data_IF_386296259572
#
_entry.id   IF_386296259572
#
_cell.length_a   1.000
_cell.length_b   1.000
_cell.length_c   1.000
_cell.angle_alpha   90.00
_cell.angle_beta   90.00
_cell.angle_gamma   90.00
#
_symmetry.space_group_name_H-M   'P 1'
#
loop_
_entity.id
_entity.type
_entity.pdbx_description
1 polymer ?
#
# COMPACT_ATOMS: atom_id res chain seq x y z
N UNK A 1 -30.32 -8.75 0.96
CA UNK A 1 -30.08 -6.97 0.35
C UNK A 1 -30.24 -6.23 1.68
N UNK A 2 -29.47 -6.07 2.69
CA UNK A 2 -29.36 -5.05 3.45
C UNK A 2 -29.08 -3.70 2.81
N UNK A 3 -30.27 -2.55 3.12
CA UNK A 3 -30.00 -1.43 3.07
C UNK A 3 -28.70 -0.75 3.75
N UNK A 4 -27.91 -0.56 2.75
CA UNK A 4 -26.57 0.94 3.61
C UNK A 4 -27.53 1.97 3.89
N UNK A 5 -27.20 2.31 4.77
CA UNK A 5 -27.90 2.60 5.74
C UNK A 5 -27.37 4.36 5.41
N UNK A 6 -27.85 5.13 4.83
CA UNK A 6 -27.29 6.58 4.26
C UNK A 6 -26.66 7.48 5.02
N UNK A 7 -26.37 7.14 6.83
CA UNK A 7 -26.19 7.91 7.81
C UNK A 7 -24.56 7.59 8.03
N UNK A 8 -23.74 6.72 6.81
CA UNK A 8 -22.13 6.57 6.88
C UNK A 8 -21.45 7.82 6.08
N UNK A 9 -22.30 8.72 5.48
CA UNK A 9 -21.59 9.18 3.95
C UNK A 9 -20.77 10.49 4.40
N UNK A 10 -21.12 10.94 5.69
CA UNK A 10 -20.45 12.27 6.57
C UNK A 10 -19.45 12.07 7.12
N UNK A 11 -18.29 11.00 7.51
CA UNK A 11 -17.94 11.25 8.53
C UNK A 11 -16.29 10.89 9.05
N UNK A 12 -15.60 10.27 7.30
CA UNK A 12 -14.04 10.43 7.58
C UNK A 12 -13.96 11.52 5.80
N UNK A 13 -12.68 12.65 6.28
CA UNK A 13 -12.43 13.20 5.48
C UNK A 13 -11.40 12.54 4.11
N UNK A 14 -10.67 11.21 4.11
CA UNK A 14 -10.05 10.52 3.88
C UNK A 14 -10.83 9.29 2.57
N UNK A 15 -12.12 9.44 3.24
CA UNK A 15 -13.21 8.31 2.18
C UNK A 15 -13.64 9.42 1.22
N UNK A 16 -12.89 9.61 -0.15
CA UNK A 16 -13.27 10.23 -0.85
C UNK A 16 -13.62 9.14 -2.20
N UNK A 17 -13.11 7.82 -2.01
CA UNK A 17 -13.53 6.78 -3.39
C UNK A 17 -14.49 5.07 -2.73
N UNK A 18 -13.96 5.14 -1.75
CA UNK A 18 -13.89 4.15 -0.97
C UNK A 18 -15.63 3.04 -0.92
N UNK A 19 -15.99 2.29 -1.79
CA UNK A 19 -17.51 1.31 -1.76
C UNK A 19 -17.68 1.00 0.34
N UNK A 20 -16.32 0.32 0.60
CA UNK A 20 -16.49 -0.36 1.71
C UNK A 20 -16.54 0.26 2.76
N UNK A 21 -17.19 0.37 3.89
CA UNK A 21 -17.14 1.40 5.05
C UNK A 21 -15.83 0.75 5.88
N UNK A 22 -15.08 2.23 6.32
CA UNK A 22 -14.21 1.96 7.60
C UNK A 22 -14.96 1.71 8.54
N UNK A 23 -13.88 0.57 9.58
CA UNK A 23 -14.05 0.16 11.09
C UNK A 23 -13.41 2.08 11.35
N UNK A 24 -14.01 1.99 12.57
CA UNK A 24 -13.70 2.89 13.35
C UNK A 24 -12.88 2.19 14.57
N UNK A 25 -11.84 2.56 14.42
CA UNK A 25 -10.33 1.97 15.57
C UNK A 25 -11.01 2.28 16.98
N UNK A 26 -11.75 3.15 17.46
CA UNK A 26 -12.06 3.21 19.34
C UNK A 26 -13.13 2.09 19.20
N UNK A 27 -13.79 1.74 18.42
CA UNK A 27 -15.02 0.68 18.68
C UNK A 27 -14.51 -0.30 18.33
N UNK A 28 -13.24 -0.83 18.01
CA UNK A 28 -12.88 -2.07 17.36
C UNK A 28 -12.43 -3.02 17.94
N UNK A 29 -12.45 -4.35 17.91
CA UNK A 29 -12.23 -5.41 19.52
C UNK A 29 -10.31 -4.76 19.55
N UNK A 30 -9.84 -5.51 20.62
CA UNK A 30 -8.74 -5.02 20.97
C UNK A 30 -7.38 -5.16 19.94
N UNK A 31 -7.93 -6.59 19.47
CA UNK A 31 -6.86 -7.21 18.80
C UNK A 31 -6.86 -6.57 17.48
N UNK A 32 -7.51 -6.28 16.74
CA UNK A 32 -7.79 -5.29 15.26
C UNK A 32 -7.49 -3.95 15.79
N UNK A 33 -7.87 -3.31 16.66
CA UNK A 33 -7.00 -1.91 17.19
C UNK A 33 -5.84 -2.06 17.31
N UNK A 34 -4.75 -2.79 17.97
CA UNK A 34 -3.48 -3.14 17.57
C UNK A 34 -2.97 -3.41 16.38
N UNK A 35 -3.83 -4.01 15.44
CA UNK A 35 -3.26 -4.30 14.43
C UNK A 35 -3.52 -3.15 13.14
N UNK A 36 -4.43 -2.49 13.35
CA UNK A 36 -4.41 -1.38 12.87
C UNK A 36 -3.28 -0.24 12.80
N UNK A 37 -2.32 -0.30 13.82
CA UNK A 37 -1.63 0.51 13.94
C UNK A 37 -0.04 -0.04 14.02
N UNK A 38 -0.28 -1.29 12.96
CA UNK A 38 0.92 -1.96 12.10
C UNK A 38 2.05 -1.35 11.63
N UNK A 39 1.55 0.26 11.00
CA UNK A 39 2.31 1.09 10.55
C UNK A 39 2.45 2.28 10.91
N UNK A 40 3.20 3.50 10.81
CA UNK A 40 3.42 4.57 11.82
C UNK A 40 2.11 5.51 11.29
N UNK A 41 1.69 5.21 10.03
CA UNK A 41 0.95 6.37 9.48
C UNK A 41 -0.29 5.44 8.63
N UNK A 42 -1.57 6.01 8.82
CA UNK A 42 -2.92 5.53 8.32
C UNK A 42 -2.86 5.27 6.99
N UNK A 43 -3.35 3.88 6.87
CA UNK A 43 -3.75 3.31 5.58
C UNK A 43 -4.98 2.90 5.29
N UNK A 44 -5.96 3.34 4.07
CA UNK A 44 -7.27 3.44 4.19
C UNK A 44 -7.55 1.74 4.15
N UNK A 45 -6.51 1.25 3.67
CA UNK A 45 -6.89 -0.64 2.87
C UNK A 45 -7.06 -1.18 4.87
N UNK A 46 -6.10 -0.69 5.45
CA UNK A 46 -6.25 -1.49 6.97
C UNK A 46 -7.98 -1.46 7.47
N UNK A 47 -8.48 -0.30 7.67
CA UNK A 47 -9.81 0.20 8.08
C UNK A 47 -10.60 -0.58 7.10
N UNK A 48 -10.51 -0.86 6.12
CA UNK A 48 -11.40 -1.76 5.17
C UNK A 48 -11.43 -3.52 5.46
N UNK A 49 -9.94 -3.94 5.70
CA UNK A 49 -9.86 -5.42 5.76
C UNK A 49 -10.11 -5.46 7.14
N UNK A 50 -9.74 -4.47 8.17
CA UNK A 50 -10.15 -4.46 9.31
C UNK A 50 -11.81 -5.43 9.80
N UNK A 51 -12.75 -4.82 9.02
CA UNK A 51 -13.99 -5.93 9.18
C UNK A 51 -13.32 -7.48 9.05
N UNK A 52 -12.88 -7.91 8.57
CA UNK A 52 -12.35 -9.56 8.33
C UNK A 52 -11.32 -9.70 9.62
N UNK A 53 -12.16 -9.84 10.97
CA UNK A 53 -11.46 -10.14 12.33
C UNK A 53 -10.83 -11.38 12.15
N UNK A 54 -11.22 -12.41 11.24
CA UNK A 54 -9.99 -13.98 11.96
C UNK A 54 -8.62 -13.50 10.51
N UNK A 55 -9.09 -12.71 9.37
CA UNK A 55 -7.86 -12.69 8.47
C UNK A 55 -6.98 -11.33 8.82
N UNK A 56 -7.38 -10.23 9.17
CA UNK A 56 -7.13 -8.78 9.40
C UNK A 56 -5.50 -8.98 10.13
N UNK A 57 -5.56 -9.68 11.34
CA UNK A 57 -4.38 -9.75 12.09
C UNK A 57 -3.30 -10.32 11.30
N UNK A 58 -3.16 -11.28 10.82
CA UNK A 58 -2.25 -12.02 10.11
C UNK A 58 -1.79 -10.92 8.78
N UNK A 59 -2.45 -10.80 7.78
CA UNK A 59 -2.66 -9.80 6.68
C UNK A 59 -1.57 -8.92 7.23
N UNK A 60 -2.29 -7.59 8.42
CA UNK A 60 -1.69 -6.60 9.19
C UNK A 60 -0.01 -7.27 9.60
N UNK A 61 -0.09 -8.39 10.36
CA UNK A 61 1.31 -8.74 10.52
C UNK A 61 2.36 -9.16 9.37
N UNK A 62 2.27 -9.39 8.66
CA UNK A 62 2.40 -9.58 7.61
C UNK A 62 3.01 -8.04 6.63
N UNK A 63 2.09 -7.57 6.39
CA UNK A 63 2.42 -5.85 5.70
C UNK A 63 3.76 -5.03 6.92
N UNK A 64 3.48 -5.40 7.83
CA UNK A 64 4.35 -5.01 8.92
C UNK A 64 5.84 -5.18 8.84
N UNK A 65 5.98 -6.85 9.02
CA UNK A 65 7.39 -7.43 8.14
C UNK A 65 7.79 -7.04 7.31
N UNK A 66 7.06 -6.36 5.85
CA UNK A 66 7.21 -5.89 4.80
C UNK A 66 8.54 -3.94 5.06
N UNK A 67 7.82 -3.88 6.25
CA UNK A 67 8.35 -2.06 6.11
C UNK A 67 9.62 -2.64 7.39
N UNK A 68 9.60 -3.82 8.26
CA UNK A 68 10.58 -3.86 9.16
C UNK A 68 12.00 -3.87 8.82
N UNK A 69 12.87 -3.25 8.48
CA UNK A 69 14.02 -3.06 8.65
C UNK A 69 15.21 -4.16 8.63
N UNK A 70 14.48 -5.02 9.92
CA UNK A 70 14.99 -6.15 10.56
C UNK A 70 14.86 -7.23 10.17
N UNK A 71 13.74 -7.49 9.47
CA UNK A 71 13.02 -8.61 8.75
C UNK A 71 12.95 -8.17 7.43
N UNK A 72 12.69 -7.52 6.94
CA UNK A 72 12.70 -7.07 5.37
C UNK A 72 14.33 -7.44 4.33
N UNK A 73 14.54 -8.59 3.94
CA UNK A 73 15.89 -8.68 3.73
C UNK A 73 16.62 -8.27 2.29
N UNK A 74 15.33 -7.44 1.62
CA UNK A 74 15.26 -6.26 0.19
C UNK A 74 15.66 -4.70 0.53
N UNK A 75 17.09 -4.32 0.10
CA UNK A 75 16.39 -2.83 0.37
C UNK A 75 15.63 -2.34 0.25
N UNK A 76 15.27 -0.87 0.49
CA UNK A 76 13.88 0.02 0.52
C UNK A 76 13.85 0.13 -0.82
N UNK A 77 14.84 0.95 -1.54
CA UNK A 77 14.71 1.07 -2.70
C UNK A 77 14.03 0.12 -3.79
N UNK A 78 14.55 -1.42 -3.26
CA UNK A 78 14.13 -2.21 -4.14
C UNK A 78 12.92 -2.60 -4.06
N UNK A 79 12.54 -2.46 -2.66
CA UNK A 79 11.07 -2.61 -2.27
C UNK A 79 9.94 -1.66 -3.13
N UNK A 80 10.45 -0.66 -3.12
CA UNK A 80 9.67 0.63 -3.37
C UNK A 80 9.44 0.50 -4.90
N UNK A 81 10.84 0.08 -5.51
CA UNK A 81 11.02 0.07 -7.03
C UNK A 81 9.36 -1.37 -7.33
N UNK A 82 9.68 -2.40 -6.57
CA UNK A 82 8.53 -3.72 -7.03
C UNK A 82 6.91 -3.51 -6.65
N UNK A 83 6.87 -2.89 -6.02
CA UNK A 83 5.45 -2.25 -5.18
C UNK A 83 4.81 -1.12 -6.32
N UNK A 84 5.68 -0.07 -6.75
CA UNK A 84 5.62 0.51 -7.48
C UNK A 84 5.15 0.15 -9.04
N UNK A 85 6.08 -0.60 -9.14
CA UNK A 85 5.90 -1.49 -10.80
C UNK A 85 4.76 -2.18 -10.84
N UNK A 86 4.43 -3.26 -9.80
CA UNK A 86 3.24 -3.71 -9.49
C UNK A 86 2.12 -3.05 -9.87
N UNK A 87 1.97 -1.72 -9.02
CA UNK A 87 0.99 -1.12 -8.91
C UNK A 87 0.42 -0.19 -10.11
N UNK A 88 1.50 0.18 -11.20
CA UNK A 88 1.82 0.96 -12.42
C UNK A 88 1.16 -0.58 -13.41
N UNK A 89 1.55 -1.24 -13.66
CA UNK A 89 0.93 -2.58 -14.34
C UNK A 89 -0.37 -3.11 -14.47
N UNK A 90 -0.74 -3.34 -12.64
CA UNK A 90 -2.18 -3.29 -12.26
C UNK A 90 -2.72 -2.23 -12.60
N UNK A 91 -2.30 -1.23 -12.80
CA UNK A 91 -3.33 -0.15 -12.36
C UNK A 91 -4.10 0.49 -11.41
N UNK A 92 -3.53 0.02 -10.13
CA UNK A 92 -3.55 0.14 -8.83
C UNK A 92 -3.60 1.55 -8.17
N UNK A 93 -4.34 2.21 -8.53
CA UNK A 93 -4.16 3.69 -8.28
C UNK A 93 -3.86 3.90 -6.71
N UNK A 94 -4.63 3.17 -5.97
CA UNK A 94 -4.16 3.41 -4.20
C UNK A 94 -2.97 3.07 -3.88
N UNK A 95 -2.76 1.62 -4.64
CA UNK A 95 -1.30 1.45 -4.06
C UNK A 95 -0.48 2.73 -4.77
N UNK A 96 -0.22 3.27 -6.24
CA UNK A 96 0.59 4.06 -6.37
C UNK A 96 0.58 5.22 -5.46
N UNK A 97 -0.53 6.01 -5.17
CA UNK A 97 -0.66 7.09 -4.27
C UNK A 97 -0.30 6.97 -2.70
N UNK A 98 -0.29 5.91 -2.23
CA UNK A 98 0.17 5.56 -1.01
C UNK A 98 1.83 5.77 -0.92
N UNK A 99 2.17 4.91 -2.12
CA UNK A 99 3.68 4.70 -1.81
C UNK A 99 4.74 5.37 -2.74
N UNK A 100 4.13 6.30 -3.40
CA UNK A 100 5.05 7.39 -3.98
C UNK A 100 5.37 8.23 -3.18
N UNK A 101 5.00 8.68 -2.11
CA UNK A 101 5.24 9.45 -1.04
C UNK A 101 6.51 8.77 -0.23
N UNK A 102 6.46 7.63 0.26
CA UNK A 102 7.41 6.91 0.79
C UNK A 102 8.07 6.61 0.18
N UNK A 103 8.49 6.32 -1.35
CA UNK A 103 9.60 6.51 -2.21
C UNK A 103 10.14 7.80 -2.05
N UNK A 104 9.41 8.92 -2.31
CA UNK A 104 10.20 9.89 -2.57
C UNK A 104 10.95 10.36 -1.36
N UNK A 105 10.41 10.06 0.11
CA UNK A 105 11.07 10.30 1.48
C UNK A 105 12.31 9.36 1.43
N UNK A 106 12.75 8.29 0.80
CA UNK A 106 13.41 7.55 0.50
C UNK A 106 14.28 7.95 -0.60
N UNK A 107 14.12 8.97 -1.37
CA UNK A 107 15.21 9.57 -1.92
C UNK A 107 15.07 8.85 -3.82
N UNK A 108 13.64 7.91 -4.46
CA UNK A 108 14.22 7.26 -4.98
C UNK A 108 14.24 7.88 -6.69
N UNK A 109 14.86 7.47 -7.12
CA UNK A 109 15.48 8.39 -8.61
C UNK A 109 14.00 8.98 -9.42
N UNK A 110 14.17 10.49 -9.77
CA UNK A 110 12.83 10.83 -10.37
C UNK A 110 12.63 9.95 -11.52
N UNK A 111 13.77 10.34 -12.82
CA UNK A 111 13.95 9.37 -14.06
C UNK A 111 13.59 7.72 -13.79
N UNK A 112 13.32 6.93 -12.78
CA UNK A 112 12.72 5.88 -12.22
C UNK A 112 11.31 5.63 -12.38
N UNK A 113 11.04 6.62 -11.71
CA UNK A 113 9.57 7.00 -11.44
C UNK A 113 9.14 7.13 -12.98
N UNK A 114 9.53 8.26 -13.89
CA UNK A 114 8.92 8.61 -14.93
C UNK A 114 8.78 7.38 -15.75
N UNK A 115 10.23 6.20 -15.77
CA UNK A 115 10.26 5.10 -16.64
C UNK A 115 9.48 3.76 -15.96
N UNK A 116 8.70 4.33 -15.05
CA UNK A 116 8.70 2.88 -14.19
C UNK A 116 6.87 1.96 -15.20
N UNK A 117 6.29 3.06 -15.91
CA UNK A 117 5.44 2.37 -17.09
C UNK A 117 5.79 1.08 -18.11
N UNK A 118 7.50 1.38 -18.17
CA UNK A 118 8.37 0.86 -19.30
C UNK A 118 7.56 -0.54 -19.52
N UNK A 119 7.39 -1.17 -21.14
CA UNK A 119 7.51 -2.54 -21.17
C UNK A 119 8.47 -3.57 -20.69
N UNK A 120 7.85 -4.93 -20.89
CA UNK A 120 9.06 -6.03 -19.93
C UNK A 120 10.02 -6.05 -21.61
N UNK A 121 9.75 -5.65 -23.06
CA UNK A 121 10.80 -5.68 -23.44
C UNK A 121 11.91 -4.24 -23.94
N UNK A 122 11.37 -3.36 -23.26
CA UNK A 122 12.40 -2.30 -22.70
C UNK A 122 13.23 -2.66 -21.68
N UNK A 123 12.84 -3.04 -20.74
CA UNK A 123 13.89 -4.10 -19.25
C UNK A 123 14.62 -4.76 -20.25
N UNK A 124 14.39 -5.80 -21.04
CA UNK A 124 15.51 -6.80 -21.39
C UNK A 124 16.36 -6.16 -22.25
N UNK A 125 15.72 -5.74 -23.26
CA UNK A 125 16.78 -4.83 -24.50
C UNK A 125 17.54 -3.44 -23.30
N UNK A 126 17.72 -3.48 -22.03
CA UNK A 126 18.17 -2.29 -21.33
C UNK A 126 17.97 -1.36 -21.34
N UNK A 127 16.88 -1.37 -21.95
CA UNK A 127 16.59 0.30 -22.23
C UNK A 127 15.86 0.95 -20.82
N UNK A 128 16.11 2.84 -20.25
CA UNK A 128 15.61 2.90 -19.60
C UNK A 128 16.86 3.18 -18.13
N UNK A 129 16.52 3.58 -17.13
CA UNK A 129 17.35 4.19 -15.93
C UNK A 129 17.82 2.72 -15.40
N UNK A 130 17.67 1.56 -15.61
CA UNK A 130 17.42 -0.06 -14.89
C UNK A 130 18.86 -0.10 -14.79
N UNK A 131 19.12 -0.47 -13.54
CA UNK A 131 20.86 -1.24 -13.45
C UNK A 131 20.46 -2.89 -13.36
N UNK A 132 21.42 -3.39 -13.86
CA UNK A 132 21.43 -4.87 -13.57
C UNK A 132 20.20 -5.69 -12.40
N UNK A 133 20.52 -5.37 -11.48
CA UNK A 133 19.88 -5.28 -10.12
C UNK A 133 18.07 -4.93 -10.40
N UNK A 134 18.03 -4.04 -10.90
CA UNK A 134 16.37 -3.45 -11.00
C UNK A 134 15.71 -4.40 -12.07
N UNK A 135 16.34 -4.95 -13.34
CA UNK A 135 16.02 -5.78 -14.72
C UNK A 135 15.83 -7.60 -13.85
#
# INVERSE_FOLDING_TARGET
MSGANAKEAGADPYRKTCLVPYVDPERAPPNIREKLKVLPFRRNILLVLAHSQGLFPHFSGLLGACFDGSQRSIPVHEWQLIVLRVGTVLKAIYEIDVNKPVAEVFEFPQEKFDAIGCSIEDVKDGRGPWNDRDR
#
